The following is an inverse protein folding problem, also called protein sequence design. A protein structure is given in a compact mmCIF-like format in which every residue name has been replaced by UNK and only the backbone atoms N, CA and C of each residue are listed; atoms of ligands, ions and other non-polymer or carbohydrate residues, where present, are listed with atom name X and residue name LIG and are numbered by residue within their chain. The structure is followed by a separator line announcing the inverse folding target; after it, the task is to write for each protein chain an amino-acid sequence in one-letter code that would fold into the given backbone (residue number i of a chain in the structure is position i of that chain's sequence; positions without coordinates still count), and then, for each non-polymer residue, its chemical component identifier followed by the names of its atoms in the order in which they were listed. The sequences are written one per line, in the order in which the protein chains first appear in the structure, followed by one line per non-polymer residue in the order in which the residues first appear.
data_IF_556869651744
#
_entry.id   IF_556869651744
#
_cell.length_a   1.000
_cell.length_b   1.000
_cell.length_c   1.000
_cell.angle_alpha   90.00
_cell.angle_beta   90.00
_cell.angle_gamma   90.00
#
_symmetry.space_group_name_H-M   'P 1'
#
loop_
_entity.id
_entity.type
_entity.pdbx_description
1 polymer ?
#
# COMPACT_ATOMS: atom_id res chain seq x y z
N UNK A 1 -12.96 -3.97 15.35
CA UNK A 1 -12.75 -4.48 13.56
C UNK A 1 -12.12 -3.59 13.03
N UNK A 2 -11.36 -3.30 12.05
CA UNK A 2 -11.31 -2.01 11.83
C UNK A 2 -11.57 -2.48 10.02
N UNK A 3 -12.48 -1.79 9.25
CA UNK A 3 -12.77 -2.36 7.55
C UNK A 3 -11.62 -1.58 6.69
N UNK A 4 -11.60 -2.44 5.60
CA UNK A 4 -10.94 -1.54 4.47
C UNK A 4 -11.27 -0.52 3.56
N UNK A 5 -10.70 -0.06 3.55
CA UNK A 5 -11.31 1.08 2.28
C UNK A 5 -10.84 1.20 1.18
N UNK A 6 -11.93 1.13 -0.07
CA UNK A 6 -11.75 1.35 -1.38
C UNK A 6 -11.54 2.77 -1.27
N UNK A 7 -10.09 2.75 -2.02
CA UNK A 7 -9.22 4.49 -2.86
C UNK A 7 -9.77 4.58 -3.88
N UNK A 8 -9.78 5.72 -4.75
CA UNK A 8 -9.97 6.28 -5.88
C UNK A 8 -8.87 5.35 -7.14
N UNK A 9 -7.90 5.23 -6.74
CA UNK A 9 -7.30 4.02 -7.30
C UNK A 9 -7.26 2.99 -7.74
N UNK A 10 -8.36 2.39 -7.20
CA UNK A 10 -8.64 0.82 -7.37
C UNK A 10 -8.56 0.53 -6.50
N UNK A 11 -7.28 0.69 -5.33
CA UNK A 11 -6.95 -0.15 -4.39
C UNK A 11 -7.67 -0.31 -3.16
N UNK A 12 -7.61 -1.42 -2.68
CA UNK A 12 -8.57 -1.25 -0.83
C UNK A 12 -6.98 -0.80 -0.09
N UNK A 13 -7.49 -0.32 1.09
CA UNK A 13 -6.13 0.27 2.19
C UNK A 13 -6.93 0.40 3.14
N UNK A 14 -6.09 0.11 4.48
CA UNK A 14 -6.14 -0.34 6.19
C UNK A 14 -5.08 0.33 6.55
N UNK A 15 -5.89 1.79 7.17
CA UNK A 15 -4.53 2.02 7.94
C UNK A 15 -4.19 1.71 9.58
N UNK A 16 -3.78 1.58 10.23
CA UNK A 16 -2.94 0.97 11.61
C UNK A 16 -1.94 2.31 11.38
N UNK A 17 -1.44 2.33 13.71
CA UNK A 17 -0.68 3.77 13.79
C UNK A 17 0.67 3.20 12.93
N UNK A 18 1.37 2.28 12.64
CA UNK A 18 2.66 2.06 12.18
C UNK A 18 2.48 1.59 11.12
N UNK A 19 1.50 0.98 10.35
CA UNK A 19 1.19 0.38 9.05
C UNK A 19 0.17 0.61 8.14
N UNK A 20 0.32 0.18 7.04
CA UNK A 20 -0.52 0.61 5.72
C UNK A 20 -0.66 -0.65 5.10
N UNK A 21 -1.99 -1.53 4.90
CA UNK A 21 -1.94 -2.55 4.21
C UNK A 21 -2.60 -2.21 2.80
N UNK A 22 -1.98 -2.52 1.69
CA UNK A 22 -2.37 -2.17 0.57
C UNK A 22 -2.96 -3.45 -0.30
N UNK A 23 -4.36 -3.44 -0.97
CA UNK A 23 -4.58 -4.38 -1.70
C UNK A 23 -4.45 -3.63 -3.24
N UNK A 24 -4.30 -4.63 -4.56
CA UNK A 24 -4.32 -4.00 -5.72
C UNK A 24 -5.12 -5.07 -6.37
N UNK A 25 -6.64 -5.51 -6.51
CA UNK A 25 -7.22 -6.44 -6.64
C UNK A 25 -7.40 -6.86 -7.68
N UNK A 26 -7.37 -7.89 -8.53
CA UNK A 26 -7.13 -8.52 -9.80
C UNK A 26 -8.20 -7.91 -11.01
N UNK A 27 -7.66 -7.82 -11.85
CA UNK A 27 -8.24 -7.07 -13.09
C UNK A 27 -7.71 -5.36 -13.12
N UNK A 28 -7.05 -5.07 -11.90
CA UNK A 28 -6.76 -3.59 -11.81
C UNK A 28 -5.36 -3.17 -12.65
N UNK A 29 -4.98 -2.11 -12.83
CA UNK A 29 -4.00 -1.49 -13.41
C UNK A 29 -2.79 -1.74 -12.33
N UNK A 30 -1.60 -1.56 -12.60
CA UNK A 30 -0.45 -0.95 -11.41
C UNK A 30 -0.75 0.46 -11.00
N UNK A 31 -0.53 0.43 -9.47
CA UNK A 31 -0.67 1.40 -9.17
C UNK A 31 0.64 2.17 -8.35
N UNK A 32 0.44 3.48 -8.35
CA UNK A 32 1.98 3.95 -7.79
C UNK A 32 1.12 4.62 -6.31
N UNK A 33 1.64 4.05 -5.23
CA UNK A 33 0.85 4.41 -4.27
C UNK A 33 2.01 4.82 -3.09
N UNK A 34 1.72 6.39 -2.66
CA UNK A 34 2.14 7.42 -2.31
C UNK A 34 1.87 7.68 -0.88
N UNK A 35 2.81 7.82 0.28
CA UNK A 35 2.57 8.56 1.15
C UNK A 35 2.97 10.14 1.08
N UNK A 36 2.87 10.34 2.67
CA UNK A 36 3.45 11.49 3.01
C UNK A 36 4.75 11.46 3.63
N UNK A 37 4.93 10.35 4.27
CA UNK A 37 6.53 10.39 4.62
C UNK A 37 6.97 8.77 4.09
N UNK A 38 8.54 8.51 4.21
CA UNK A 38 8.44 7.22 3.93
C UNK A 38 8.34 6.63 4.49
N UNK A 39 7.95 5.11 3.99
CA UNK A 39 7.54 3.99 4.03
C UNK A 39 8.40 2.77 3.47
N UNK A 40 8.22 1.70 4.29
CA UNK A 40 9.23 0.70 3.90
C UNK A 40 8.13 -0.86 3.79
N UNK A 41 8.13 -1.10 2.46
CA UNK A 41 7.42 -2.21 1.64
C UNK A 41 8.06 -3.30 2.27
N UNK A 42 7.19 -4.51 2.51
CA UNK A 42 7.31 -5.32 3.48
C UNK A 42 7.54 -6.38 2.41
N UNK A 43 7.20 -6.55 1.18
CA UNK A 43 7.61 -7.36 -0.18
C UNK A 43 8.73 -6.92 -0.77
N UNK A 44 8.94 -5.70 -1.10
CA UNK A 44 10.36 -5.14 -1.52
C UNK A 44 11.41 -5.09 -1.06
N UNK A 45 11.18 -4.92 0.94
CA UNK A 45 12.48 -4.11 1.22
C UNK A 45 12.70 -2.54 1.19
N UNK A 46 11.91 -2.12 0.32
CA UNK A 46 12.71 -0.71 -0.54
C UNK A 46 11.73 0.48 0.51
N UNK A 47 12.41 1.22 0.55
CA UNK A 47 12.28 2.24 1.23
C UNK A 47 11.69 3.48 0.69
N UNK A 48 10.46 4.15 0.87
CA UNK A 48 10.62 5.47 -0.18
C UNK A 48 9.00 5.87 0.41
N UNK A 49 8.82 7.28 -0.60
CA UNK A 49 7.98 8.07 -0.62
C UNK A 49 6.41 7.22 -1.30
N UNK A 50 6.90 6.49 -3.01
CA UNK A 50 6.12 6.13 -3.74
C UNK A 50 6.66 4.64 -3.98
N UNK A 51 5.65 3.89 -4.19
CA UNK A 51 6.27 2.55 -4.50
C UNK A 51 4.72 1.89 -5.13
N UNK A 52 5.65 1.60 -6.34
CA UNK A 52 4.66 0.52 -7.16
C UNK A 52 4.24 -0.59 -7.05
N UNK A 53 2.92 -0.66 -7.26
CA UNK A 53 1.58 -1.72 -6.68
C UNK A 53 1.19 -3.01 -8.00
N UNK A 54 1.56 -3.86 -8.46
CA UNK A 54 1.24 -4.78 -9.57
C UNK A 54 0.25 -5.13 -9.15
N UNK A 55 -0.48 -5.24 -10.34
CA UNK A 55 -1.93 -6.23 -10.14
C UNK A 55 -1.86 -7.92 -10.56
N UNK A 56 -2.50 -8.79 -9.99
CA UNK A 56 -3.21 -8.45 -8.86
C UNK A 56 -1.48 -8.39 -7.71
N UNK A 57 -1.65 -7.65 -6.69
CA UNK A 57 -0.77 -7.87 -5.42
C UNK A 57 -1.48 -7.00 -4.40
N UNK A 58 -0.16 -7.33 -3.51
CA UNK A 58 -0.75 -6.84 -2.11
C UNK A 58 0.34 -6.19 -1.23
N UNK A 59 0.54 -5.39 -0.36
CA UNK A 59 1.67 -4.93 0.50
C UNK A 59 1.23 -4.63 1.66
N UNK A 60 2.86 -4.38 2.61
CA UNK A 60 2.70 -4.06 3.73
C UNK A 60 3.64 -2.77 3.62
N UNK A 61 3.20 -1.44 4.32
CA UNK A 61 3.53 -0.72 4.39
C UNK A 61 3.77 0.32 5.77
N UNK A 62 5.38 0.03 5.94
CA UNK A 62 5.33 0.16 7.82
C UNK A 62 6.50 1.70 7.75
N UNK A 63 6.23 2.39 8.35
CA UNK A 63 6.62 3.75 9.11
C UNK A 63 8.06 3.03 9.47
N UNK A 64 8.96 3.99 8.93
CA UNK A 64 10.36 3.74 8.94
C UNK A 64 10.30 4.67 9.97
N UNK A 65 11.45 4.12 11.36
CA UNK A 65 11.54 5.11 12.57
C UNK A 65 12.65 5.91 12.44
#
# INVERSE_FOLDING_TARGET
MATGKAVADGTVRREFETVTVVCNPMGSKAVSVTFREDRGSAATGKIGRTHELESPDGDLFLKVK
#
